data_IF_058904497008
#
_entry.id   IF_058904497008
#
_cell.length_a   1.000
_cell.length_b   1.000
_cell.length_c   1.000
_cell.angle_alpha   90.00
_cell.angle_beta   90.00
_cell.angle_gamma   90.00
#
_symmetry.space_group_name_H-M   'P 1'
#
loop_
_entity.id
_entity.type
_entity.pdbx_description
1 polymer ?
#
# COMPACT_ATOMS: atom_id res chain seq x y z
N UNK A 1 68.94 -39.87 -4.70
CA UNK A 1 68.77 -40.75 -3.53
C UNK A 1 67.37 -40.81 -2.77
N UNK A 2 66.40 -41.54 -3.12
CA UNK A 2 65.01 -42.09 -3.18
C UNK A 2 65.73 -42.99 -1.74
N UNK A 3 65.04 -42.94 -0.49
CA UNK A 3 63.76 -43.54 -0.33
C UNK A 3 62.73 -43.34 0.86
N UNK A 4 61.13 -42.88 0.30
CA UNK A 4 60.09 -43.87 1.46
C UNK A 4 59.32 -42.81 2.29
N UNK A 5 57.68 -42.71 2.34
CA UNK A 5 57.06 -43.42 2.34
C UNK A 5 56.39 -43.60 3.44
N UNK A 6 55.14 -42.74 4.04
CA UNK A 6 54.34 -42.72 4.75
C UNK A 6 52.97 -41.75 4.40
N UNK A 7 51.96 -42.10 3.79
CA UNK A 7 50.70 -42.57 3.81
C UNK A 7 50.39 -42.29 5.36
N UNK A 8 49.04 -41.15 5.56
CA UNK A 8 48.46 -40.86 7.10
C UNK A 8 47.11 -39.85 6.01
N UNK A 9 45.77 -40.94 5.95
CA UNK A 9 44.78 -40.86 5.86
C UNK A 9 44.03 -39.41 6.44
N UNK A 10 43.96 -38.79 5.67
CA UNK A 10 42.89 -37.56 6.36
C UNK A 10 41.43 -37.52 5.18
N UNK A 11 40.66 -38.97 6.25
CA UNK A 11 39.02 -38.66 5.58
C UNK A 11 38.83 -37.20 5.64
N UNK A 12 38.92 -36.77 4.61
CA UNK A 12 37.63 -35.80 4.32
C UNK A 12 36.27 -36.12 4.68
N UNK A 13 35.74 -36.09 5.67
CA UNK A 13 34.28 -36.25 5.80
C UNK A 13 33.77 -34.36 5.23
N UNK A 14 33.16 -35.14 4.07
CA UNK A 14 31.85 -34.44 3.20
C UNK A 14 30.98 -34.50 4.17
N UNK A 15 30.34 -34.09 5.28
CA UNK A 15 29.07 -33.59 5.74
C UNK A 15 28.22 -32.65 4.72
N UNK A 16 27.94 -33.56 3.81
CA UNK A 16 26.45 -32.94 3.18
C UNK A 16 25.77 -32.54 3.87
N UNK A 17 25.73 -31.64 4.26
CA UNK A 17 24.38 -31.04 5.16
C UNK A 17 23.34 -30.85 3.86
N UNK A 18 22.64 -31.54 4.05
CA UNK A 18 21.26 -32.20 3.01
C UNK A 18 20.54 -31.18 3.94
N UNK A 19 20.41 -30.15 4.00
CA UNK A 19 19.42 -29.41 4.05
C UNK A 19 17.82 -29.89 3.39
N UNK A 20 17.52 -31.02 4.09
CA UNK A 20 16.21 -30.71 3.98
C UNK A 20 15.52 -29.69 4.07
N UNK A 21 15.38 -28.88 2.77
CA UNK A 21 14.18 -28.12 2.83
C UNK A 21 12.75 -28.59 3.00
N UNK A 22 12.64 -28.74 3.86
CA UNK A 22 11.47 -28.83 4.37
C UNK A 22 10.41 -27.74 3.65
N UNK A 23 9.71 -27.73 3.03
CA UNK A 23 8.65 -27.02 2.31
C UNK A 23 7.98 -26.68 3.07
N UNK A 24 8.08 -25.44 4.10
CA UNK A 24 7.27 -24.63 5.03
C UNK A 24 6.34 -24.80 4.55
N UNK A 25 5.26 -25.41 5.03
CA UNK A 25 3.71 -24.94 4.52
C UNK A 25 3.26 -23.57 5.21
N UNK A 26 2.55 -22.92 4.46
CA UNK A 26 2.25 -21.82 5.14
C UNK A 26 1.02 -21.29 5.75
N UNK A 27 0.88 -21.42 6.86
CA UNK A 27 -0.27 -20.67 7.47
C UNK A 27 -1.24 -19.91 6.63
N UNK A 28 -2.28 -19.64 6.90
CA UNK A 28 -3.37 -18.17 6.87
C UNK A 28 -2.35 -17.34 7.51
N UNK A 29 -2.49 -17.28 8.90
CA UNK A 29 -1.77 -16.76 9.46
C UNK A 29 -0.11 -15.83 9.29
N UNK A 30 1.07 -17.28 8.63
CA UNK A 30 2.27 -16.91 8.42
C UNK A 30 1.86 -16.00 7.16
N UNK A 31 1.07 -16.13 6.11
CA UNK A 31 0.53 -15.42 5.00
C UNK A 31 0.49 -14.04 5.63
N UNK A 32 -0.41 -13.65 5.91
CA UNK A 32 -0.91 -12.21 6.28
C UNK A 32 0.49 -11.62 7.15
N UNK A 33 1.14 -12.23 8.06
CA UNK A 33 2.11 -11.68 8.66
C UNK A 33 3.54 -11.30 8.03
N UNK A 34 3.72 -12.28 7.17
CA UNK A 34 4.70 -12.44 5.72
C UNK A 34 4.13 -11.00 5.19
N UNK A 35 3.35 -11.04 4.83
CA UNK A 35 2.96 -10.08 3.57
C UNK A 35 2.84 -8.85 4.77
N UNK A 36 2.76 -7.90 6.06
CA UNK A 36 2.58 -7.14 7.02
C UNK A 36 3.71 -6.66 6.54
N UNK A 37 4.87 -7.46 6.53
CA UNK A 37 6.50 -7.53 6.98
C UNK A 37 7.23 -7.01 5.47
N UNK A 38 6.45 -7.81 4.66
CA UNK A 38 7.48 -7.68 2.66
C UNK A 38 6.68 -7.06 1.96
N UNK A 39 5.60 -6.63 2.14
CA UNK A 39 4.42 -5.96 1.03
C UNK A 39 4.83 -4.30 0.49
N UNK A 40 5.37 -4.18 -0.37
CA UNK A 40 5.82 -3.11 -1.12
C UNK A 40 4.91 -1.63 -0.75
N UNK A 41 3.20 -2.21 -1.05
CA UNK A 41 2.35 -1.16 -0.94
C UNK A 41 2.49 -0.77 1.09
N UNK A 42 2.78 -1.38 1.76
CA UNK A 42 2.81 -1.22 3.18
C UNK A 42 3.94 -0.76 3.40
N UNK A 43 5.07 -0.71 2.89
CA UNK A 43 6.71 -0.33 2.51
C UNK A 43 6.24 0.98 2.41
N UNK A 44 5.79 1.36 1.54
CA UNK A 44 5.37 2.65 0.80
C UNK A 44 4.72 3.47 2.09
N UNK A 45 3.87 2.86 2.03
CA UNK A 45 2.74 3.53 3.37
C UNK A 45 4.06 3.96 4.43
N UNK A 46 4.53 3.39 4.99
CA UNK A 46 5.56 3.51 6.11
C UNK A 46 6.38 4.53 5.66
N UNK A 47 6.82 4.51 4.48
CA UNK A 47 7.16 5.88 3.60
C UNK A 47 6.59 7.46 3.75
N UNK A 48 5.31 7.05 3.48
CA UNK A 48 4.82 8.31 3.87
C UNK A 48 4.49 8.72 4.99
N UNK A 49 4.54 7.97 5.92
CA UNK A 49 4.66 8.04 8.20
C UNK A 49 5.94 8.62 7.99
N UNK A 50 6.72 8.42 7.53
CA UNK A 50 8.06 9.07 7.37
C UNK A 50 8.13 10.72 6.44
N UNK A 51 7.78 10.45 5.55
CA UNK A 51 7.37 12.17 4.71
C UNK A 51 6.09 12.71 5.87
N UNK A 52 5.63 12.33 6.60
CA UNK A 52 4.65 13.13 7.30
C UNK A 52 5.93 13.66 8.52
N UNK A 53 6.45 12.92 8.94
CA UNK A 53 7.47 13.30 10.04
C UNK A 53 8.08 14.03 9.90
N UNK A 54 9.02 14.42 8.50
CA UNK A 54 9.64 15.48 7.62
C UNK A 54 8.94 16.71 7.53
N UNK A 55 8.05 16.43 7.00
CA UNK A 55 7.05 17.94 7.39
C UNK A 55 6.13 18.03 8.51
N UNK A 56 6.83 17.42 9.49
CA UNK A 56 6.44 17.93 10.84
C UNK A 56 7.43 18.85 11.35
N UNK A 57 8.78 17.97 10.72
CA UNK A 57 10.46 19.01 11.00
C UNK A 57 10.37 20.15 9.96
N UNK A 58 9.51 20.51 8.91
CA UNK A 58 9.50 21.41 8.40
C UNK A 58 8.77 22.06 8.98
N UNK A 59 7.54 22.29 9.71
CA UNK A 59 6.35 22.91 10.17
C UNK A 59 6.75 23.44 11.81
N UNK A 60 8.01 22.86 12.68
CA UNK A 60 8.51 23.35 13.05
C UNK A 60 9.97 23.99 13.27
N UNK A 61 10.48 24.15 11.66
CA UNK A 61 11.68 24.75 10.93
C UNK A 61 11.17 25.89 11.13
N UNK A 62 10.06 26.49 11.10
CA UNK A 62 9.16 27.55 10.25
C UNK A 62 9.79 28.40 11.64
N UNK A 63 9.75 27.83 13.16
CA UNK A 63 9.80 28.40 14.22
C UNK A 63 11.43 28.92 14.59
N UNK A 64 12.08 28.60 13.67
CA UNK A 64 13.78 29.12 14.21
C UNK A 64 13.46 29.66 12.78
N UNK A 65 15.17 30.74 13.13
CA UNK A 65 15.92 31.79 12.13
C UNK A 65 16.18 30.71 11.22
N UNK A 66 15.58 31.55 9.80
CA UNK A 66 16.23 31.14 8.57
C UNK A 66 17.60 32.43 8.44
N UNK A 67 19.02 31.56 7.99
CA UNK A 67 20.15 31.61 7.80
C UNK A 67 20.45 31.77 6.35
N UNK A 68 20.76 32.68 6.06
CA UNK A 68 21.42 32.70 4.25
C UNK A 68 22.26 33.41 3.93
N UNK A 69 23.53 32.83 2.82
CA UNK A 69 24.49 33.76 2.58
C UNK A 69 24.50 33.82 1.44
N UNK A 70 24.79 34.99 0.73
CA UNK A 70 24.93 34.88 -0.65
C UNK A 70 26.54 35.72 -1.33
N UNK A 71 26.85 35.70 -2.33
CA UNK A 71 27.87 36.03 -2.74
C UNK A 71 27.45 36.51 -4.37
N UNK A 72 27.97 37.34 -4.91
CA UNK A 72 27.73 37.99 -6.26
C UNK A 72 29.03 38.65 -6.81
N UNK A 73 29.36 38.63 -8.21
CA UNK A 73 30.58 39.22 -8.71
C UNK A 73 29.75 39.89 -10.18
N UNK A 74 29.63 41.06 -10.38
CA UNK A 74 29.34 41.48 -11.56
C UNK A 74 30.19 42.74 -12.32
N UNK A 75 30.08 42.65 -13.47
CA UNK A 75 30.65 43.99 -14.34
C UNK A 75 29.42 44.80 -14.69
N UNK A 76 29.74 45.79 -14.47
CA UNK A 76 29.23 47.06 -15.39
C UNK A 76 29.55 47.74 -16.72
N UNK A 77 29.58 47.25 -17.97
CA UNK A 77 30.38 47.85 -18.96
C UNK A 77 29.39 48.72 -19.30
N UNK A 78 30.23 49.86 -19.92
CA UNK A 78 29.34 51.09 -20.61
C UNK A 78 29.36 52.58 -19.92
N UNK A 79 28.17 53.33 -20.27
CA UNK A 79 28.16 54.76 -19.58
C UNK A 79 27.55 54.39 -18.48
N UNK A 80 28.27 54.39 -17.54
CA UNK A 80 28.25 54.73 -16.61
C UNK A 80 28.35 55.70 -15.19
N UNK A 81 28.04 56.23 -13.96
CA UNK A 81 28.39 57.23 -13.19
C UNK A 81 29.61 56.15 -12.54
N UNK A 82 31.03 57.10 -12.75
CA UNK A 82 31.98 57.12 -11.91
C UNK A 82 31.72 56.86 -10.64
N UNK A 83 31.98 55.73 -9.84
CA UNK A 83 32.06 55.79 -8.16
C UNK A 83 32.52 57.15 -7.89
N UNK A 84 33.62 57.38 -8.06
CA UNK A 84 34.94 58.27 -7.58
C UNK A 84 34.76 59.57 -8.09
N UNK A 85 34.62 59.65 -9.45
CA UNK A 85 34.17 60.94 -9.77
C UNK A 85 33.19 61.83 -10.00
N UNK A 86 31.64 60.74 -9.92
CA UNK A 86 30.83 61.14 -9.96
C UNK A 86 30.31 61.77 -11.25
N UNK A 87 30.91 61.82 -11.97
CA UNK A 87 31.24 61.96 -13.60
C UNK A 87 30.54 60.58 -14.44
N UNK A 88 29.52 60.89 -15.40
CA UNK A 88 29.39 59.69 -16.17
C UNK A 88 30.36 59.21 -17.38
N UNK A 89 31.19 58.48 -17.15
CA UNK A 89 32.16 58.18 -18.05
C UNK A 89 31.72 56.48 -18.65
N UNK A 90 32.14 56.09 -19.55
CA UNK A 90 32.51 54.96 -20.93
C UNK A 90 33.29 54.30 -19.62
N UNK A 91 33.48 53.03 -19.06
CA UNK A 91 33.85 52.45 -18.27
C UNK A 91 33.59 51.18 -18.26
N UNK A 92 34.64 50.13 -17.69
CA UNK A 92 34.16 48.98 -17.02
C UNK A 92 34.24 48.61 -15.17
N UNK A 93 33.54 48.91 -14.74
CA UNK A 93 33.28 48.53 -13.29
C UNK A 93 33.05 46.89 -12.69
N UNK A 94 33.88 46.80 -11.83
CA UNK A 94 33.85 45.79 -11.29
C UNK A 94 33.61 45.62 -9.85
N UNK A 95 32.15 45.02 -9.09
CA UNK A 95 32.11 44.84 -8.12
C UNK A 95 31.50 43.60 -7.60
N UNK A 96 32.28 42.87 -6.47
CA UNK A 96 32.30 42.09 -5.87
C UNK A 96 31.33 42.41 -4.61
N UNK A 97 30.15 41.35 -3.66
CA UNK A 97 29.56 41.56 -2.61
C UNK A 97 29.00 40.12 -2.11
N UNK A 98 29.29 40.33 -0.61
CA UNK A 98 29.19 38.94 0.07
C UNK A 98 28.25 39.97 0.97
N UNK A 99 27.24 39.14 1.55
CA UNK A 99 26.38 39.13 2.79
C UNK A 99 25.37 38.15 3.16
N UNK A 100 24.77 37.63 4.34
CA UNK A 100 24.68 37.31 5.29
C UNK A 100 23.30 37.67 5.62
N UNK A 101 22.30 36.88 5.62
CA UNK A 101 20.69 37.52 6.17
C UNK A 101 20.31 36.77 7.05
N UNK A 102 19.59 36.66 8.52
CA UNK A 102 19.19 36.08 9.39
C UNK A 102 17.79 36.73 9.48
N UNK A 103 16.83 35.61 9.48
CA UNK A 103 15.30 36.04 9.89
C UNK A 103 14.76 35.31 10.30
N UNK A 104 13.93 35.85 11.62
CA UNK A 104 13.20 35.03 12.39
C UNK A 104 11.74 35.38 12.53
N UNK A 105 10.18 34.98 12.25
CA UNK A 105 9.34 35.11 12.09
C UNK A 105 8.84 34.99 14.23
N UNK A 106 8.97 36.50 14.97
CA UNK A 106 8.72 36.19 16.26
C UNK A 106 7.40 35.74 16.45
N UNK A 107 6.22 36.65 15.39
CA UNK A 107 4.75 36.39 15.61
C UNK A 107 4.55 36.50 13.81
N UNK A 108 3.21 34.98 13.65
CA UNK A 108 3.02 34.76 11.89
C UNK A 108 1.61 34.75 12.70
N UNK A 109 0.87 35.58 13.24
CA UNK A 109 -0.53 35.08 13.08
C UNK A 109 -1.20 34.23 13.86
N UNK A 110 -0.31 33.18 15.05
CA UNK A 110 -0.06 31.95 14.92
C UNK A 110 -0.43 30.70 14.33
N UNK A 111 0.00 31.55 12.31
CA UNK A 111 0.18 30.52 11.41
C UNK A 111 0.93 28.95 11.89
N UNK A 112 2.22 29.46 12.44
CA UNK A 112 3.26 28.57 12.35
C UNK A 112 3.00 27.43 13.63
N UNK A 113 1.98 28.01 14.61
CA UNK A 113 1.11 26.75 16.12
C UNK A 113 0.26 25.84 15.22
N UNK A 114 -0.96 26.74 14.24
CA UNK A 114 -1.39 25.51 13.66
C UNK A 114 -1.19 24.84 12.55
N UNK A 115 -0.36 25.12 11.78
CA UNK A 115 0.95 24.41 10.84
C UNK A 115 1.33 23.47 11.70
N UNK A 116 1.75 23.42 12.57
CA UNK A 116 2.62 22.30 13.57
C UNK A 116 1.34 21.09 14.10
N UNK A 117 -0.13 22.08 14.71
CA UNK A 117 -0.76 20.85 14.92
C UNK A 117 -1.21 20.15 13.62
N UNK A 118 -1.68 21.22 12.26
CA UNK A 118 -2.02 20.08 11.43
C UNK A 118 -0.90 19.56 10.89
N UNK A 119 0.46 19.34 10.66
CA UNK A 119 1.47 17.93 10.54
C UNK A 119 1.49 16.92 11.52
N UNK A 120 0.84 17.42 13.06
CA UNK A 120 0.78 16.20 13.92
C UNK A 120 -0.36 15.48 13.28
N UNK A 121 -1.95 16.06 13.08
CA UNK A 121 -2.95 15.64 12.90
C UNK A 121 -2.75 14.57 11.30
N UNK A 122 -1.74 15.02 10.28
CA UNK A 122 -1.26 14.52 8.95
C UNK A 122 -0.66 13.24 9.27
N UNK A 123 0.23 13.48 10.44
CA UNK A 123 1.15 11.72 10.69
C UNK A 123 0.15 10.78 11.39
N UNK A 124 -1.04 11.34 12.18
CA UNK A 124 -1.78 10.30 12.73
C UNK A 124 -2.75 10.10 11.47
N UNK A 125 -2.75 10.60 10.17
CA UNK A 125 -3.65 10.14 9.43
C UNK A 125 -3.01 9.38 8.54
N UNK A 126 -1.74 9.75 8.17
CA UNK A 126 -0.85 8.58 7.59
C UNK A 126 -0.50 7.08 8.08
N UNK A 127 -0.74 7.31 9.67
CA UNK A 127 -1.16 6.09 10.56
C UNK A 127 -2.16 5.16 10.52
N UNK A 128 -3.18 5.86 10.17
CA UNK A 128 -4.48 5.35 10.02
C UNK A 128 -4.24 4.72 8.41
N UNK A 129 -3.77 5.10 7.68
CA UNK A 129 -3.69 4.73 6.23
C UNK A 129 -2.38 3.63 5.75
N UNK A 130 -1.84 3.82 6.87
CA UNK A 130 -1.25 2.46 6.74
C UNK A 130 -1.73 0.98 7.66
N UNK A 131 -2.29 1.29 8.45
CA UNK A 131 -3.60 0.65 9.17
C UNK A 131 -4.32 0.11 7.74
N UNK A 132 -5.32 0.96 7.43
CA UNK A 132 -5.84 0.61 6.93
C UNK A 132 -5.45 -0.41 5.21
N UNK A 133 -3.90 0.03 4.48
CA UNK A 133 -3.13 -0.63 3.77
C UNK A 133 -2.62 -2.03 4.50
N UNK A 134 -2.74 -2.13 5.26
CA UNK A 134 -2.64 -3.37 6.27
C UNK A 134 -3.71 -4.52 6.19
N UNK A 135 -4.58 -3.69 6.44
CA UNK A 135 -6.09 -4.77 6.90
C UNK A 135 -6.72 -4.90 5.54
N UNK A 136 -6.27 -4.11 4.26
CA UNK A 136 -6.35 -4.26 3.14
C UNK A 136 -5.61 -5.05 2.46
N UNK A 137 -4.18 -5.30 2.52
CA UNK A 137 -3.59 -6.80 2.40
C UNK A 137 -3.93 -7.64 2.85
N UNK A 138 -4.79 -7.86 4.39
CA UNK A 138 -4.95 -8.66 5.37
C UNK A 138 -5.88 -9.41 4.24
N UNK A 139 -7.12 -8.90 4.30
CA UNK A 139 -7.85 -9.61 3.18
C UNK A 139 -7.95 -10.13 1.82
N UNK A 140 -6.59 -9.45 0.95
CA UNK A 140 -6.29 -9.66 -0.26
C UNK A 140 -5.79 -11.07 -0.09
N UNK A 141 -4.82 -10.90 1.00
CA UNK A 141 -4.30 -12.37 1.11
C UNK A 141 -5.15 -13.97 1.35
N UNK A 142 -6.06 -13.19 2.58
CA UNK A 142 -7.23 -14.29 3.09
C UNK A 142 -7.48 -14.83 1.97
N UNK A 143 -8.42 -13.81 0.96
CA UNK A 143 -8.77 -14.22 0.06
C UNK A 143 -8.48 -15.22 -1.17
N UNK A 144 -6.53 -14.74 -1.11
CA UNK A 144 -5.89 -15.48 -2.49
C UNK A 144 -5.64 -16.99 -1.79
N UNK A 145 -5.21 -17.23 -0.17
CA UNK A 145 -5.33 -18.40 0.61
C UNK A 145 -6.25 -19.19 0.27
N UNK A 146 -7.56 -19.22 0.78
CA UNK A 146 -9.13 -19.60 0.28
C UNK A 146 -9.38 -20.02 -1.46
N UNK A 147 -8.21 -19.18 -2.05
CA UNK A 147 -8.90 -19.64 -3.42
C UNK A 147 -7.91 -20.68 -4.08
N UNK A 148 -6.26 -20.86 -3.26
CA UNK A 148 -5.95 -21.94 -3.52
C UNK A 148 -6.08 -23.42 -2.91
N UNK A 149 -6.63 -23.47 -1.57
CA UNK A 149 -7.14 -24.20 -0.61
C UNK A 149 -8.56 -24.29 -1.76
N UNK A 150 -9.29 -23.88 -2.34
CA UNK A 150 -10.34 -24.22 -3.58
C UNK A 150 -9.99 -24.94 -4.40
N UNK A 151 -8.70 -24.56 -5.03
CA UNK A 151 -8.18 -25.13 -5.90
C UNK A 151 -7.55 -26.14 -5.80
N UNK A 152 -6.97 -26.45 -4.74
CA UNK A 152 -6.18 -27.78 -4.37
C UNK A 152 -7.44 -28.99 -4.51
N UNK A 153 -8.58 -28.97 -3.27
CA UNK A 153 -9.36 -29.53 -3.19
C UNK A 153 -10.37 -29.85 -4.57
N UNK A 154 -10.53 -29.07 -5.78
CA UNK A 154 -10.91 -29.17 -7.05
C UNK A 154 -10.00 -29.94 -7.85
N UNK A 155 -8.93 -29.97 -7.34
CA UNK A 155 -7.90 -30.95 -8.44
C UNK A 155 -7.88 -32.03 -7.78
N UNK A 156 -8.32 -32.14 -6.67
CA UNK A 156 -8.47 -33.45 -6.01
C UNK A 156 -9.54 -34.25 -6.39
N UNK A 157 -10.59 -33.87 -6.16
CA UNK A 157 -12.18 -34.50 -7.39
C UNK A 157 -11.78 -34.87 -8.31
N UNK A 158 -11.30 -34.23 -9.22
CA UNK A 158 -11.03 -34.15 -10.60
C UNK A 158 -10.03 -35.14 -10.81
N UNK A 159 -9.04 -35.37 -10.00
CA UNK A 159 -8.19 -36.60 -9.62
C UNK A 159 -8.69 -38.28 -9.48
N UNK A 160 -9.56 -37.96 -8.35
CA UNK A 160 -10.69 -38.77 -8.42
C UNK A 160 -11.69 -39.36 -9.71
N UNK A 161 -12.16 -38.61 -9.71
CA UNK A 161 -12.89 -38.58 -10.60
C UNK A 161 -12.40 -39.38 -12.39
N UNK A 162 -10.96 -39.30 -12.62
CA UNK A 162 -10.29 -39.91 -13.47
C UNK A 162 -9.62 -41.10 -13.27
N UNK A 163 -9.27 -41.58 -11.50
CA UNK A 163 -9.22 -42.60 -11.24
C UNK A 163 -10.54 -43.79 -11.40
N UNK A 164 -11.51 -43.35 -10.93
CA UNK A 164 -12.62 -44.08 -11.06
C UNK A 164 -12.56 -44.46 -12.79
N UNK A 165 -13.11 -43.44 -13.58
CA UNK A 165 -13.15 -43.61 -14.87
C UNK A 165 -12.19 -44.21 -15.36
N UNK A 166 -10.49 -44.50 -14.93
CA UNK A 166 -9.70 -45.77 -15.44
C UNK A 166 -9.98 -47.14 -14.95
N UNK A 167 -10.50 -47.17 -13.76
CA UNK A 167 -11.43 -48.31 -13.89
C UNK A 167 -12.44 -48.99 -14.54
N UNK A 168 -13.23 -48.18 -14.29
CA UNK A 168 -14.57 -48.04 -15.24
C UNK A 168 -13.74 -48.74 -16.82
N UNK A 169 -13.01 -48.04 -17.28
CA UNK A 169 -12.02 -48.73 -18.45
C UNK A 169 -11.66 -49.75 -19.10
N UNK A 170 -11.27 -50.18 -17.66
CA UNK A 170 -10.36 -51.62 -17.56
C UNK A 170 -11.78 -52.55 -17.53
N UNK A 171 -13.00 -52.31 -16.81
CA UNK A 171 -14.20 -53.34 -16.45
C UNK A 171 -14.66 -53.27 -18.42
N UNK A 172 -15.35 -52.01 -18.59
CA UNK A 172 -16.02 -51.85 -19.87
C UNK A 172 -14.59 -52.61 -21.29
N UNK A 173 -13.42 -52.47 -20.63
CA UNK A 173 -12.40 -53.53 -21.99
C UNK A 173 -12.66 -55.26 -21.73
N UNK A 174 -13.11 -55.79 -20.49
CA UNK A 174 -12.70 -57.12 -20.03
C UNK A 174 -14.37 -57.21 -20.66
N UNK A 175 -15.37 -56.75 -19.62
CA UNK A 175 -16.73 -56.71 -20.85
C UNK A 175 -17.23 -56.97 -22.46
N UNK A 176 -16.38 -56.36 -22.93
CA UNK A 176 -16.34 -55.62 -24.76
C UNK A 176 -15.77 -57.48 -25.00
N UNK A 177 -14.37 -57.66 -24.63
CA UNK A 177 -13.26 -59.04 -24.79
C UNK A 177 -14.37 -60.04 -24.91
N UNK A 178 -15.58 -60.10 -23.52
CA UNK A 178 -16.15 -61.35 -22.91
C UNK A 178 -17.40 -61.41 -24.36
N UNK A 179 -17.73 -60.01 -25.13
CA UNK A 179 -18.75 -60.17 -26.16
C UNK A 179 -20.26 -59.62 -25.25
N UNK A 180 -20.00 -59.23 -23.76
CA UNK A 180 -21.28 -58.60 -23.00
C UNK A 180 -21.59 -57.36 -23.46
N UNK A 181 -20.57 -56.32 -23.86
CA UNK A 181 -21.01 -55.15 -24.33
C UNK A 181 -20.33 -54.61 -25.99
N UNK A 182 -21.21 -53.51 -26.35
CA UNK A 182 -20.42 -53.08 -27.58
C UNK A 182 -19.46 -52.39 -27.56
N UNK A 183 -18.59 -52.60 -28.68
CA UNK A 183 -17.53 -51.52 -28.60
C UNK A 183 -17.90 -49.70 -28.87
N UNK A 184 -18.96 -49.60 -29.00
CA UNK A 184 -19.53 -48.26 -28.66
C UNK A 184 -19.35 -48.04 -27.00
N UNK A 185 -19.79 -48.52 -26.16
CA UNK A 185 -19.34 -48.01 -25.15
C UNK A 185 -18.13 -47.68 -24.70
N UNK A 186 -17.38 -48.79 -25.15
CA UNK A 186 -16.01 -48.68 -24.98
C UNK A 186 -15.29 -47.43 -25.44
N UNK A 187 -15.94 -46.59 -26.90
CA UNK A 187 -15.75 -45.47 -27.29
C UNK A 187 -16.17 -44.42 -26.04
N UNK A 188 -16.97 -44.59 -25.84
CA UNK A 188 -17.99 -43.67 -24.89
C UNK A 188 -16.76 -43.01 -23.76
N UNK A 189 -16.48 -44.62 -22.56
CA UNK A 189 -15.23 -44.33 -21.84
C UNK A 189 -14.37 -43.61 -22.05
N UNK A 190 -13.70 -43.93 -23.33
CA UNK A 190 -12.29 -43.48 -23.57
C UNK A 190 -12.35 -41.86 -24.15
N UNK A 191 -13.99 -41.69 -24.29
CA UNK A 191 -13.59 -40.23 -25.00
C UNK A 191 -14.10 -39.43 -23.36
N UNK A 192 -14.68 -40.20 -22.18
CA UNK A 192 -15.00 -39.50 -21.06
C UNK A 192 -13.00 -39.35 -20.15
N UNK A 193 -12.69 -40.04 -20.35
CA UNK A 193 -11.25 -40.05 -20.14
C UNK A 193 -10.80 -38.90 -20.78
N UNK A 194 -10.91 -38.60 -21.93
CA UNK A 194 -10.15 -37.68 -22.81
C UNK A 194 -10.93 -36.55 -22.31
N UNK A 195 -12.03 -36.28 -21.91
CA UNK A 195 -12.45 -35.28 -21.45
C UNK A 195 -12.25 -34.68 -19.61
N UNK A 196 -12.07 -35.91 -18.97
CA UNK A 196 -11.74 -35.88 -17.47
C UNK A 196 -10.09 -35.21 -17.35
N UNK A 197 -9.42 -36.18 -18.21
CA UNK A 197 -7.40 -35.31 -18.54
C UNK A 197 -7.60 -34.35 -18.65
N UNK A 198 -8.50 -33.47 -19.50
CA UNK A 198 -8.40 -31.99 -20.10
C UNK A 198 -8.85 -31.02 -18.78
N UNK A 199 -10.11 -31.93 -17.95
CA UNK A 199 -10.57 -30.82 -16.92
C UNK A 199 -9.59 -30.96 -15.91
N UNK A 200 -8.26 -32.49 -15.61
CA UNK A 200 -7.48 -32.46 -14.20
C UNK A 200 -6.32 -31.40 -15.08
N UNK A 201 -6.48 -31.58 -16.26
CA UNK A 201 -5.04 -30.22 -16.41
C UNK A 201 -5.50 -28.89 -16.52
N UNK A 202 -6.72 -28.55 -16.76
CA UNK A 202 -7.32 -26.63 -16.35
C UNK A 202 -7.47 -26.83 -14.59
N UNK A 203 -7.51 -27.47 -13.78
CA UNK A 203 -7.43 -27.63 -12.39
C UNK A 203 -5.86 -27.67 -11.89
N UNK A 204 -4.93 -28.32 -12.46
CA UNK A 204 -3.66 -28.01 -12.69
C UNK A 204 -3.20 -26.37 -12.79
N UNK A 205 -3.43 -26.02 -13.57
CA UNK A 205 -2.72 -24.63 -14.47
C UNK A 205 -4.02 -23.92 -13.12
N UNK A 206 -5.22 -24.16 -13.07
CA UNK A 206 -5.71 -23.25 -11.73
C UNK A 206 -5.28 -22.95 -10.69
N UNK A 207 -5.12 -23.61 -9.85
CA UNK A 207 -3.87 -24.18 -9.20
C UNK A 207 -2.83 -23.34 -8.94
N UNK A 208 -1.86 -23.75 -10.28
CA UNK A 208 -0.72 -23.16 -10.01
C UNK A 208 -0.83 -21.51 -10.19
N UNK A 209 -1.76 -21.14 -10.74
CA UNK A 209 -1.65 -19.72 -11.16
C UNK A 209 -2.34 -18.98 -9.77
N UNK A 210 -3.40 -19.83 -9.01
CA UNK A 210 -3.13 -18.99 -7.70
C UNK A 210 -2.78 -18.89 -6.60
N UNK A 211 -1.74 -20.08 -6.73
CA UNK A 211 -0.71 -20.23 -6.23
C UNK A 211 0.80 -19.36 -6.39
N UNK A 212 0.79 -19.03 -7.47
CA UNK A 212 1.41 -17.75 -8.46
C UNK A 212 1.10 -16.44 -7.85
N UNK A 213 -0.78 -16.26 -7.46
CA UNK A 213 -1.30 -14.61 -7.33
C UNK A 213 -1.15 -14.58 -5.79
N UNK A 214 -1.27 -15.80 -5.13
CA UNK A 214 -0.33 -15.74 -3.80
C UNK A 214 0.73 -15.58 -3.33
N UNK A 215 1.85 -15.84 -3.88
CA UNK A 215 3.34 -15.64 -3.84
C UNK A 215 3.66 -14.57 -3.90
N UNK A 216 2.89 -13.73 -5.25
CA UNK A 216 3.15 -12.48 -5.50
C UNK A 216 2.55 -11.34 -4.33
N UNK A 217 1.49 -12.00 -4.11
CA UNK A 217 1.13 -10.93 -2.91
C UNK A 217 2.05 -10.72 -1.75
N UNK A 218 2.03 -11.91 -1.22
CA UNK A 218 3.61 -12.22 -0.60
C UNK A 218 4.91 -11.78 -0.67
N UNK A 219 5.36 -11.28 -1.84
CA UNK A 219 6.33 -11.27 -2.43
C UNK A 219 7.66 -12.06 -2.22
N UNK A 220 7.36 -13.14 -2.56
CA UNK A 220 8.39 -14.30 -2.18
C UNK A 220 9.25 -13.96 -3.76
N UNK A 221 10.50 -14.05 -3.05
CA UNK A 221 11.55 -14.20 -4.46
C UNK A 221 11.51 -16.13 -4.97
N UNK A 222 11.09 -16.76 -4.51
CA UNK A 222 11.05 -18.22 -4.83
C UNK A 222 9.59 -18.57 -4.95
N UNK A 223 8.94 -19.31 -5.89
CA UNK A 223 7.50 -19.87 -6.05
C UNK A 223 7.61 -21.24 -6.16
N UNK A 224 8.69 -21.89 -6.61
CA UNK A 224 8.42 -23.54 -7.13
C UNK A 224 8.21 -24.20 -6.12
N UNK A 225 8.71 -24.30 -4.79
CA UNK A 225 8.20 -24.94 -3.68
C UNK A 225 7.52 -24.28 -2.42
N UNK A 226 6.74 -22.98 -2.92
CA UNK A 226 5.27 -22.96 -2.18
C UNK A 226 4.48 -23.61 -2.31
N UNK A 227 3.39 -24.04 -0.93
CA UNK A 227 2.61 -24.54 -1.00
C UNK A 227 1.80 -24.05 0.55
N UNK A 228 0.31 -24.46 0.75
CA UNK A 228 -0.40 -23.74 2.32
C UNK A 228 -0.78 -25.43 2.79
N UNK A 229 -0.92 -24.82 4.24
CA UNK A 229 -1.30 -25.97 4.75
C UNK A 229 -2.65 -26.03 4.93
N UNK A 230 -3.43 -27.24 4.52
CA UNK A 230 -4.45 -27.76 4.39
C UNK A 230 -5.29 -28.06 5.75
N UNK A 231 -6.11 -26.58 5.69
CA UNK A 231 -6.74 -26.48 7.12
C UNK A 231 -8.50 -27.40 6.33
N UNK A 232 -8.69 -28.44 7.76
CA UNK A 232 -9.48 -29.37 7.73
C UNK A 232 -11.02 -28.72 7.75
N UNK A 233 -10.40 -27.64 8.87
CA UNK A 233 -11.46 -27.02 10.37
C UNK A 233 -11.21 -25.62 9.99
N UNK A 234 -12.10 -24.89 9.22
CA UNK A 234 -12.28 -23.00 9.68
C UNK A 234 -13.58 -23.36 11.30
N UNK A 235 -12.86 -23.35 12.35
CA UNK A 235 -13.92 -23.05 13.25
C UNK A 235 -15.09 -21.61 13.04
N UNK A 236 -16.13 -21.67 12.32
CA UNK A 236 -16.99 -21.04 11.99
C UNK A 236 -17.99 -20.78 13.48
N UNK A 237 -17.67 -19.08 13.56
CA UNK A 237 -18.26 -18.38 14.92
C UNK A 237 -19.87 -17.93 14.30
N UNK A 238 -20.82 -19.15 13.92
CA UNK A 238 -22.70 -18.97 13.66
C UNK A 238 -22.89 -17.65 14.65
N UNK A 239 -22.83 -17.23 15.63
CA UNK A 239 -23.23 -16.18 16.64
C UNK A 239 -23.02 -15.40 15.84
N UNK A 240 -22.11 -14.55 15.08
CA UNK A 240 -22.62 -13.22 13.99
C UNK A 240 -23.58 -12.87 13.19
N UNK A 241 -23.76 -14.25 12.33
CA UNK A 241 -25.78 -14.71 11.97
C UNK A 241 -26.37 -14.26 12.74
N UNK A 242 -26.78 -14.18 13.77
CA UNK A 242 -27.60 -13.95 14.72
C UNK A 242 -28.07 -12.33 15.25
N UNK A 243 -26.63 -11.79 14.84
CA UNK A 243 -26.98 -10.30 15.01
C UNK A 243 -27.80 -9.29 13.72
N UNK A 244 -28.11 -8.06 14.12
CA UNK A 244 -28.65 -7.00 12.96
C UNK A 244 -27.31 -6.55 12.56
N UNK A 245 -27.77 -6.15 11.92
CA UNK A 245 -26.73 -5.45 10.76
C UNK A 245 -26.86 -4.09 11.32
N UNK A 246 -27.72 -3.59 11.82
CA UNK A 246 -27.22 -2.14 12.43
C UNK A 246 -26.42 -1.92 13.86
N UNK A 247 -26.72 -3.25 14.57
CA UNK A 247 -25.82 -3.25 15.97
C UNK A 247 -23.63 -3.76 15.31
N UNK A 248 -24.15 -4.28 14.05
CA UNK A 248 -22.76 -4.80 13.25
C UNK A 248 -22.15 -2.84 13.21
N UNK A 249 -23.11 -2.53 12.48
CA UNK A 249 -22.67 -1.19 12.00
C UNK A 249 -22.36 -0.10 13.20
N UNK A 250 -23.11 0.05 13.77
CA UNK A 250 -22.87 0.75 15.15
C UNK A 250 -21.67 0.28 15.92
N UNK A 251 -21.15 -0.68 15.87
CA UNK A 251 -19.34 -1.22 16.14
C UNK A 251 -19.02 -0.59 15.35
N UNK A 252 -19.11 -0.79 14.05
CA UNK A 252 -17.50 -0.90 13.05
C UNK A 252 -17.67 0.93 13.01
N UNK A 253 -18.94 1.59 13.13
CA UNK A 253 -18.58 3.14 13.17
C UNK A 253 -17.60 3.51 14.31
N UNK A 254 -17.59 3.13 15.10
CA UNK A 254 -16.28 3.18 16.51
C UNK A 254 -15.01 2.76 16.12
N UNK A 255 -14.84 1.73 15.46
CA UNK A 255 -13.37 1.24 15.47
C UNK A 255 -12.99 1.14 14.15
N UNK A 256 -13.84 1.18 13.31
CA UNK A 256 -12.91 1.24 11.28
C UNK A 256 -12.28 2.38 11.16
N UNK A 257 -11.08 2.03 10.61
CA UNK A 257 -10.08 2.67 9.95
C UNK A 257 -9.98 4.09 9.10
N UNK A 258 -10.97 4.12 8.60
CA UNK A 258 -11.70 4.40 6.97
C UNK A 258 -12.37 5.60 7.45
N UNK A 259 -12.88 5.26 8.83
CA UNK A 259 -13.94 6.77 8.99
C UNK A 259 -12.67 7.87 10.10
N UNK A 260 -12.11 6.84 10.82
CA UNK A 260 -10.68 7.47 11.61
C UNK A 260 -9.83 8.56 10.76
N UNK A 261 -9.58 8.17 9.43
CA UNK A 261 -9.04 8.89 8.63
C UNK A 261 -9.76 10.25 7.90
N UNK A 262 -11.24 9.85 7.53
CA UNK A 262 -12.07 10.59 7.41
C UNK A 262 -11.88 11.60 8.04
N UNK A 263 -12.11 11.34 9.45
CA UNK A 263 -12.48 12.65 10.21
C UNK A 263 -11.12 13.14 10.67
N UNK A 264 -9.91 12.66 10.64
CA UNK A 264 -8.30 13.40 10.80
C UNK A 264 -8.26 14.06 9.65
N UNK A 265 -8.86 13.76 8.58
CA UNK A 265 -8.48 14.78 7.15
C UNK A 265 -9.85 16.14 7.51
N UNK A 266 -11.04 16.05 8.09
CA UNK A 266 -12.03 16.98 8.63
C UNK A 266 -11.17 17.81 9.55
N UNK A 267 -10.54 17.75 10.58
CA UNK A 267 -9.66 18.09 11.48
C UNK A 267 -8.67 18.86 10.86
N UNK A 268 -8.14 18.43 9.55
CA UNK A 268 -6.86 18.94 9.02
C UNK A 268 -7.71 19.89 8.08
N UNK A 269 -8.55 19.70 7.66
CA UNK A 269 -9.52 20.85 6.95
C UNK A 269 -9.81 22.21 7.84
N UNK A 270 -10.43 21.47 9.08
CA UNK A 270 -10.30 22.77 10.61
C UNK A 270 -9.10 23.71 10.70
N UNK A 271 -8.06 23.17 10.66
CA UNK A 271 -6.31 23.88 10.84
C UNK A 271 -6.16 24.66 9.65
N UNK A 272 -6.51 24.03 8.57
CA UNK A 272 -6.31 24.68 7.22
C UNK A 272 -7.23 26.34 7.52
N UNK A 273 -8.51 26.33 7.48
CA UNK A 273 -9.68 27.15 8.01
C UNK A 273 -8.80 27.87 9.22
N UNK A 274 -8.56 27.63 10.19
CA UNK A 274 -7.44 28.78 11.28
C UNK A 274 -6.24 29.21 10.53
N UNK A 275 -5.46 28.16 10.03
CA UNK A 275 -4.43 29.07 9.17
C UNK A 275 -4.42 30.15 8.50
N UNK A 276 -5.84 29.93 7.62
CA UNK A 276 -6.47 30.54 6.68
C UNK A 276 -6.19 32.04 7.34
N UNK A 277 -7.44 31.97 8.33
CA UNK A 277 -7.84 32.91 9.44
C UNK A 277 -7.01 33.66 10.16
N UNK A 278 -5.51 33.09 10.30
CA UNK A 278 -4.56 34.31 10.78
C UNK A 278 -3.65 34.52 10.44
N UNK A 279 -3.23 34.62 8.22
CA UNK A 279 -3.74 35.53 7.89
C UNK A 279 -4.24 37.25 7.96
N UNK A 280 -5.19 37.48 8.61
CA UNK A 280 -5.74 38.53 8.91
C UNK A 280 -4.84 39.30 10.13
N UNK A 281 -4.15 38.34 10.96
CA UNK A 281 -3.28 38.93 12.21
C UNK A 281 -2.18 39.65 11.77
N UNK A 282 -1.34 40.71 12.24
CA UNK A 282 -0.20 41.17 12.22
C UNK A 282 0.93 40.28 11.88
N UNK A 283 1.72 40.50 11.63
CA UNK A 283 3.12 39.48 11.72
C UNK A 283 4.63 40.79 11.70
N UNK A 284 5.14 40.06 12.67
CA UNK A 284 6.37 40.52 13.52
C UNK A 284 7.44 39.33 13.02
N UNK A 285 8.70 40.20 12.35
CA UNK A 285 9.80 39.66 11.93
C UNK A 285 10.98 39.83 12.93
N UNK A 286 12.03 39.43 13.11
CA UNK A 286 13.58 39.97 13.70
C UNK A 286 14.15 39.72 11.77
N UNK A 287 14.65 40.37 12.02
CA UNK A 287 16.06 40.41 10.90
C UNK A 287 17.13 41.15 11.39
N UNK A 288 17.93 40.02 10.84
CA UNK A 288 19.57 41.18 11.15
C UNK A 288 20.79 40.15 9.62
N UNK A 289 21.23 41.33 8.85
CA UNK A 289 21.63 41.88 7.56
C UNK A 289 23.21 42.02 7.75
N UNK A 290 24.03 41.05 7.64
CA UNK A 290 25.51 41.44 7.55
C UNK A 290 25.56 41.35 5.48
N UNK A 291 26.18 42.52 5.54
CA UNK A 291 26.63 42.93 3.57
C UNK A 291 28.59 43.68 3.96
N UNK A 292 28.89 43.07 3.08
CA UNK A 292 30.41 43.68 2.12
C UNK A 292 30.11 44.19 0.99
N UNK A 293 31.07 44.57 0.52
CA UNK A 293 31.26 44.87 -0.97
C UNK A 293 32.67 45.36 -1.43
N UNK A 294 33.45 45.31 -2.10
CA UNK A 294 34.66 45.60 -2.85
C UNK A 294 34.56 46.09 -4.08
N UNK A 295 35.26 47.04 -4.51
CA UNK A 295 35.14 47.79 -5.98
C UNK A 295 36.20 47.60 -6.37
N UNK A 296 36.34 47.49 -7.85
CA UNK A 296 38.12 47.19 -8.59
C UNK A 296 37.65 48.33 -9.44
N UNK A 297 37.19 49.66 -8.75
CA UNK A 297 37.65 50.54 -9.04
C UNK A 297 38.06 51.61 -8.61
N UNK A 298 38.98 52.38 -9.01
CA UNK A 298 40.19 53.58 -8.04
C UNK A 298 39.13 53.93 -7.20
N UNK A 299 39.53 54.96 -6.31
CA UNK A 299 39.25 55.80 -5.50
C UNK A 299 39.92 57.37 -5.58
N UNK A 300 38.79 57.78 -4.84
CA UNK A 300 39.04 59.11 -5.25
C UNK A 300 39.56 60.14 -4.25
N UNK A 301 40.78 60.60 -4.25
CA UNK A 301 41.51 61.73 -3.17
C UNK A 301 40.70 63.22 -3.19
N UNK A 302 40.25 63.06 -2.11
CA UNK A 302 39.79 64.33 -2.47
C UNK A 302 40.37 65.59 -0.98
N UNK A 303 40.40 66.93 -1.48
CA UNK A 303 41.17 68.09 -0.26
C UNK A 303 40.37 68.08 0.93
N UNK A 304 40.39 68.80 1.55
CA UNK A 304 39.89 69.12 2.60
C UNK A 304 38.44 70.03 2.62
N UNK A 305 38.10 70.48 1.11
CA UNK A 305 37.50 70.67 0.48
C UNK A 305 36.37 70.37 -0.08
N UNK A 306 36.68 68.93 0.04
CA UNK A 306 35.84 67.93 -0.82
C UNK A 306 36.54 67.89 -2.76
N UNK A 307 37.13 68.72 -3.07
CA UNK A 307 37.24 68.75 -4.28
C UNK A 307 38.36 67.61 -4.86
N UNK A 308 38.24 66.92 -5.63
CA UNK A 308 38.46 65.18 -6.14
C UNK A 308 40.03 65.91 -6.89
N UNK A 309 41.54 65.83 -5.73
CA UNK A 309 42.78 65.90 -6.35
C UNK A 309 43.33 65.11 -6.98
N UNK A 310 42.57 64.21 -7.10
CA UNK A 310 43.64 63.16 -7.87
C UNK A 310 42.55 61.25 -7.79
N UNK A 311 43.04 60.26 -8.11
CA UNK A 311 42.60 59.29 -8.00
C UNK A 311 43.99 58.29 -7.46
N UNK A 312 43.27 57.21 -6.62
CA UNK A 312 44.21 56.04 -6.27
C UNK A 312 43.70 54.68 -6.43
N UNK A 313 44.89 53.89 -6.35
CA UNK A 313 44.43 52.27 -6.69
C UNK A 313 43.23 51.66 -5.62
N UNK A 314 42.20 50.79 -5.53
CA UNK A 314 41.37 50.43 -4.86
C UNK A 314 42.26 49.69 -3.81
N UNK A 315 41.76 49.82 -2.25
CA UNK A 315 42.60 49.34 -1.16
C UNK A 315 42.53 47.70 -1.85
N UNK A 316 43.45 46.96 -0.43
CA UNK A 316 43.29 45.68 -1.06
C UNK A 316 41.34 44.87 -0.51
N UNK A 317 41.89 43.58 -1.15
CA UNK A 317 40.26 43.02 -1.28
C UNK A 317 40.20 43.37 0.53
N UNK A 318 41.27 42.74 1.22
CA UNK A 318 40.85 41.99 2.46
C UNK A 318 40.30 43.28 3.39
N UNK A 319 41.33 44.62 2.85
CA UNK A 319 40.76 45.95 3.79
C UNK A 319 39.41 46.76 3.59
N UNK A 320 39.13 46.53 1.64
CA UNK A 320 37.74 46.73 1.17
C UNK A 320 36.76 46.08 1.73
N UNK A 321 36.85 44.66 2.27
CA UNK A 321 35.89 43.71 2.80
C UNK A 321 35.13 44.11 4.16
N UNK A 322 36.38 44.59 5.07
CA UNK A 322 36.21 44.80 6.09
C UNK A 322 36.21 46.33 6.06
N UNK A 323 36.85 46.92 5.65
CA UNK A 323 35.80 48.79 5.66
C UNK A 323 34.98 49.00 5.56
N UNK A 324 33.82 48.38 4.06
CA UNK A 324 32.88 48.36 3.65
C UNK A 324 31.87 47.44 4.54
N UNK A 325 32.00 46.56 5.44
CA UNK A 325 31.11 45.77 6.16
C UNK A 325 30.09 46.89 6.76
N UNK A 326 28.69 46.25 6.21
CA UNK A 326 27.83 47.18 6.86
C UNK A 326 26.60 46.00 7.57
N UNK A 327 26.00 46.42 8.37
CA UNK A 327 25.32 45.85 9.68
C UNK A 327 24.18 46.46 9.45
N UNK A 328 22.74 45.62 10.03
CA UNK A 328 21.39 46.29 9.76
C UNK A 328 20.76 45.00 10.45
N UNK A 329 20.07 45.70 11.98
CA UNK A 329 19.11 44.43 12.41
C UNK A 329 17.36 45.72 13.17
N UNK A 330 16.63 44.58 13.43
CA UNK A 330 15.60 45.00 13.76
C UNK A 330 14.62 44.32 13.83
N UNK A 331 13.07 44.73 13.98
CA UNK A 331 12.11 44.34 13.76
C UNK A 331 11.20 44.68 12.84
N UNK A 332 10.82 43.82 12.27
CA UNK A 332 9.67 44.21 10.88
C UNK A 332 8.20 44.24 11.31
N UNK A 333 6.74 45.10 12.07
CA UNK A 333 5.49 44.78 11.84
C UNK A 333 5.12 44.74 11.11
N UNK A 334 4.54 44.17 10.16
CA UNK A 334 3.61 44.00 8.52
C UNK A 334 2.17 43.77 9.52
N UNK A 335 1.41 44.56 9.37
CA UNK A 335 -0.19 45.21 9.82
C UNK A 335 -0.92 44.73 8.44
N UNK A 336 -1.77 43.61 8.14
CA UNK A 336 -2.49 43.72 6.79
C UNK A 336 -4.11 44.47 7.14
N UNK A 337 -3.54 45.51 6.34
CA UNK A 337 -4.72 46.81 6.13
C UNK A 337 -6.15 46.08 5.28
N UNK A 338 -5.93 46.81 4.13
CA UNK A 338 -6.66 45.68 3.01
C UNK A 338 -5.80 45.21 1.65
N UNK A 339 -5.59 43.89 1.74
CA UNK A 339 -5.08 42.77 0.70
C UNK A 339 -5.98 42.45 -0.69
N UNK A 340 -6.54 43.43 -0.79
CA UNK A 340 -7.72 43.25 -2.21
C UNK A 340 -8.31 41.77 -2.11
N UNK A 341 -8.98 41.44 -1.01
CA UNK A 341 -10.13 40.65 -0.78
C UNK A 341 -8.84 39.14 -0.75
N UNK A 342 -7.87 39.31 -0.66
CA UNK A 342 -7.26 38.20 -0.89
C UNK A 342 -7.55 37.10 0.27
N UNK A 343 -7.02 37.43 1.01
CA UNK A 343 -7.49 36.67 2.70
C UNK A 343 -8.13 36.11 2.70
N UNK A 344 -9.50 37.42 2.50
CA UNK A 344 -11.00 37.00 2.65
C UNK A 344 -11.13 35.44 1.33
N UNK A 345 -10.97 35.60 0.54
CA UNK A 345 -11.24 34.67 -0.64
C UNK A 345 -10.33 33.42 -0.14
N UNK A 346 -9.17 33.56 0.37
CA UNK A 346 -8.15 32.50 0.91
C UNK A 346 -9.11 31.79 1.95
N UNK A 347 -9.80 32.38 2.88
CA UNK A 347 -10.73 31.53 4.17
C UNK A 347 -11.83 31.13 3.41
N UNK A 348 -12.44 32.03 2.75
CA UNK A 348 -13.69 31.32 2.37
C UNK A 348 -13.15 30.45 1.34
N UNK A 349 -12.33 30.36 0.64
CA UNK A 349 -12.09 28.69 0.03
C UNK A 349 -11.94 27.58 0.93
N UNK A 350 -11.34 27.77 1.96
CA UNK A 350 -10.99 26.94 2.66
C UNK A 350 -12.04 26.45 3.72
N UNK A 351 -13.45 27.51 4.07
CA UNK A 351 -14.44 26.98 4.87
C UNK A 351 -15.02 26.19 3.73
N UNK A 352 -14.97 26.43 2.07
CA UNK A 352 -15.69 25.33 1.11
C UNK A 352 -14.54 24.09 1.22
N UNK A 353 -13.40 24.28 1.27
CA UNK A 353 -12.74 22.96 1.25
C UNK A 353 -13.29 22.11 3.09
N UNK A 354 -13.97 22.74 3.88
CA UNK A 354 -13.65 21.89 4.99
C UNK A 354 -15.30 21.94 4.80
N UNK A 355 -16.15 22.20 4.32
CA UNK A 355 -18.01 21.62 3.98
C UNK A 355 -17.56 20.82 3.13
N UNK A 356 -16.83 20.24 1.99
CA UNK A 356 -16.00 19.21 1.59
C UNK A 356 -15.72 18.18 2.34
N UNK A 357 -14.78 18.23 2.86
CA UNK A 357 -14.27 17.35 3.65
C UNK A 357 -15.51 17.07 5.05
N UNK A 358 -16.42 17.96 5.05
CA UNK A 358 -17.72 17.24 6.05
C UNK A 358 -19.10 16.08 5.07
N UNK A 359 -18.90 16.59 4.13
CA UNK A 359 -19.55 15.66 3.38
C UNK A 359 -18.83 14.58 2.87
N UNK A 360 -17.34 14.46 2.28
CA UNK A 360 -16.71 13.13 2.42
C UNK A 360 -16.90 12.27 3.35
N UNK A 361 -16.94 13.09 4.64
CA UNK A 361 -16.82 11.96 6.19
C UNK A 361 -18.28 11.32 6.15
N UNK A 362 -19.91 12.27 5.70
CA UNK A 362 -20.71 11.22 6.15
C UNK A 362 -21.29 10.28 4.92
N UNK A 363 -20.03 10.98 2.90
CA UNK A 363 -20.26 9.62 2.33
C UNK A 363 -19.60 8.36 2.93
N UNK A 364 -18.51 8.56 3.54
CA UNK A 364 -17.41 7.49 4.23
C UNK A 364 -18.66 6.65 5.41
N UNK A 365 -19.38 7.59 5.83
CA UNK A 365 -20.00 7.09 6.80
C UNK A 365 -20.98 5.70 5.88
N UNK A 366 -22.08 6.36 5.24
CA UNK A 366 -22.73 5.68 4.18
C UNK A 366 -22.12 4.74 3.85
N UNK A 367 -21.07 5.18 2.75
CA UNK A 367 -20.05 3.83 2.56
C UNK A 367 -20.04 2.87 3.30
N UNK A 368 -19.36 2.46 4.67
CA UNK A 368 -19.69 1.91 6.01
C UNK A 368 -20.83 1.15 6.06
N UNK A 369 -21.72 1.98 5.96
CA UNK A 369 -22.89 1.00 6.55
C UNK A 369 -23.44 0.38 5.25
N UNK A 370 -23.30 0.64 3.94
CA UNK A 370 -23.48 -0.10 3.05
C UNK A 370 -22.80 -1.48 2.90
N UNK A 371 -21.55 -0.92 2.53
CA UNK A 371 -20.57 -2.25 2.75
C UNK A 371 -20.54 -3.59 3.81
N UNK A 372 -21.09 -2.84 5.54
CA UNK A 372 -21.62 -4.00 6.51
C UNK A 372 -22.83 -4.64 5.67
N UNK A 373 -23.86 -3.82 5.24
CA UNK A 373 -25.41 -4.24 4.99
C UNK A 373 -24.90 -5.81 3.92
N UNK A 374 -23.72 -5.44 2.88
CA UNK A 374 -23.47 -6.13 2.11
C UNK A 374 -22.84 -7.04 2.33
N UNK A 375 -21.95 -7.86 3.54
CA UNK A 375 -21.01 -8.43 3.77
C UNK A 375 -22.18 -9.29 4.92
N UNK A 376 -23.19 -8.36 5.58
CA UNK A 376 -24.33 -9.54 6.23
C UNK A 376 -24.83 -10.13 5.62
N UNK A 377 -25.41 -9.69 4.51
CA UNK A 377 -26.35 -10.38 3.68
C UNK A 377 -25.28 -11.20 2.29
N UNK A 378 -24.28 -11.00 2.16
CA UNK A 378 -23.57 -11.55 1.55
C UNK A 378 -22.89 -13.44 2.44
N UNK A 379 -22.97 -12.73 3.78
CA UNK A 379 -22.46 -13.84 4.89
C UNK A 379 -24.07 -15.13 4.76
N UNK A 380 -24.58 -14.26 4.71
CA UNK A 380 -26.46 -15.37 4.83
C UNK A 380 -27.11 -16.08 3.78
N UNK A 381 -26.27 -15.04 2.44
CA UNK A 381 -26.54 -15.82 1.18
C UNK A 381 -25.39 -17.20 1.35
N UNK A 382 -24.28 -17.20 1.43
CA UNK A 382 -23.46 -18.01 1.24
C UNK A 382 -23.55 -19.15 2.32
N UNK A 383 -23.94 -18.54 3.16
CA UNK A 383 -24.47 -19.90 4.32
C UNK A 383 -25.57 -21.07 3.85
N UNK A 384 -26.41 -20.02 3.22
CA UNK A 384 -27.63 -21.05 2.33
C UNK A 384 -27.65 -21.45 1.23
N UNK A 385 -26.53 -20.98 0.60
CA UNK A 385 -25.97 -21.56 -0.70
C UNK A 385 -25.21 -22.72 -0.46
N UNK A 386 -24.07 -23.09 0.71
CA UNK A 386 -23.66 -23.79 0.93
C UNK A 386 -24.52 -25.35 1.34
N UNK A 387 -25.41 -25.05 2.97
CA UNK A 387 -26.47 -26.25 2.82
C UNK A 387 -27.25 -25.99 1.93
N UNK A 388 -27.74 -25.67 0.46
CA UNK A 388 -28.60 -26.25 -0.48
C UNK A 388 -27.43 -27.05 -1.55
N UNK A 389 -26.07 -26.83 -1.29
CA UNK A 389 -25.24 -26.95 -2.04
C UNK A 389 -24.44 -28.87 -1.36
N UNK A 390 -24.60 -28.83 -0.41
CA UNK A 390 -24.77 -30.15 0.74
C UNK A 390 -25.69 -30.98 0.22
N UNK A 391 -27.28 -30.51 0.58
CA UNK A 391 -28.10 -31.46 0.58
C UNK A 391 -28.47 -32.13 -1.44
N UNK A 392 -27.49 -31.05 -2.15
CA UNK A 392 -27.58 -31.22 -3.40
C UNK A 392 -26.79 -32.49 -3.59
N UNK A 393 -25.41 -32.03 -2.76
CA UNK A 393 -24.21 -33.46 -2.77
C UNK A 393 -24.99 -34.69 -2.45
N UNK A 394 -25.99 -34.82 -1.55
CA UNK A 394 -26.56 -35.94 -0.75
C UNK A 394 -27.18 -36.81 -1.90
N UNK A 395 -28.03 -36.07 -2.68
CA UNK A 395 -29.06 -36.67 -3.73
C UNK A 395 -28.18 -36.63 -4.66
N UNK A 396 -27.11 -36.30 -5.47
CA UNK A 396 -26.26 -36.67 -6.35
C UNK A 396 -25.50 -38.17 -5.82
N UNK A 397 -25.01 -37.82 -4.70
CA UNK A 397 -24.21 -38.84 -4.27
C UNK A 397 -25.17 -40.58 -4.37
N UNK A 398 -26.69 -40.01 -4.17
CA UNK A 398 -27.81 -41.44 -3.46
C UNK A 398 -28.00 -41.66 -5.26
N UNK A 399 -28.09 -40.35 -6.21
CA UNK A 399 -27.97 -40.56 -7.64
C UNK A 399 -27.41 -41.56 -8.13
N UNK A 400 -25.56 -41.37 -7.82
CA UNK A 400 -24.81 -41.91 -8.49
C UNK A 400 -25.06 -43.59 -7.91
N UNK A 401 -24.84 -43.90 -6.98
CA UNK A 401 -25.04 -45.16 -6.33
C UNK A 401 -26.01 -46.11 -6.84
N UNK A 402 -27.51 -45.60 -7.14
CA UNK A 402 -28.40 -46.09 -8.07
C UNK A 402 -28.11 -46.38 -9.34
N UNK A 403 -27.32 -45.28 -9.99
CA UNK A 403 -27.19 -45.63 -11.16
C UNK A 403 -25.82 -46.64 -11.25
N UNK A 404 -25.03 -46.80 -10.30
CA UNK A 404 -23.97 -47.76 -10.24
C UNK A 404 -24.31 -49.27 -10.18
N UNK A 405 -25.32 -49.10 -9.30
CA UNK A 405 -26.20 -50.22 -9.17
C UNK A 405 -26.80 -51.29 -10.49
N UNK A 406 -27.56 -50.26 -10.69
CA UNK A 406 -28.53 -50.79 -12.19
C UNK A 406 -27.06 -51.01 -13.48
N UNK A 407 -26.16 -49.86 -13.41
CA UNK A 407 -25.59 -50.71 -14.48
C UNK A 407 -24.79 -51.96 -13.79
N UNK A 408 -24.13 -52.01 -12.90
CA UNK A 408 -23.26 -53.49 -12.36
C UNK A 408 -24.51 -54.96 -12.79
N UNK A 409 -25.72 -54.53 -12.48
CA UNK A 409 -26.91 -55.66 -13.53
C UNK A 409 -27.10 -55.29 -14.82
N UNK A 410 -26.65 -54.22 -15.83
CA UNK A 410 -26.91 -54.48 -17.12
C UNK A 410 -28.10 -53.66 -17.38
N UNK A 411 -28.87 -52.91 -16.61
CA UNK A 411 -30.20 -52.11 -16.65
C UNK A 411 -29.46 -50.59 -17.04
N UNK A 412 -28.46 -50.36 -17.05
CA UNK A 412 -27.83 -49.31 -17.61
C UNK A 412 -26.57 -49.07 -18.37
N UNK A 413 -26.64 -48.33 -19.35
CA UNK A 413 -25.37 -48.42 -20.64
C UNK A 413 -23.99 -47.52 -19.61
N UNK A 414 -23.23 -47.25 -19.92
CA UNK A 414 -21.42 -47.03 -19.80
C UNK A 414 -21.88 -44.99 -19.97
N UNK A 415 -22.46 -44.29 -20.66
CA UNK A 415 -22.76 -43.05 -20.94
C UNK A 415 -23.91 -42.50 -20.19
N UNK A 416 -24.58 -43.58 -19.45
CA UNK A 416 -25.33 -43.01 -18.36
C UNK A 416 -25.01 -42.81 -17.74
N UNK A 417 -23.88 -43.77 -16.73
CA UNK A 417 -23.51 -43.83 -15.43
C UNK A 417 -22.34 -43.09 -15.38
N UNK A 418 -21.69 -42.80 -16.63
CA UNK A 418 -20.33 -41.58 -17.12
C UNK A 418 -21.39 -40.40 -16.51
N UNK A 419 -22.66 -39.99 -16.83
CA UNK A 419 -23.24 -38.57 -16.70
C UNK A 419 -23.53 -38.35 -15.79
N UNK A 420 -24.17 -39.63 -14.26
CA UNK A 420 -24.11 -39.74 -13.22
C UNK A 420 -23.47 -39.20 -12.16
N UNK A 421 -22.04 -39.64 -12.74
CA UNK A 421 -20.75 -39.39 -12.77
C UNK A 421 -20.21 -37.98 -12.12
N UNK A 422 -20.74 -37.60 -13.55
CA UNK A 422 -20.00 -36.35 -13.91
C UNK A 422 -20.84 -35.14 -12.95
N UNK A 423 -22.17 -35.88 -12.86
CA UNK A 423 -23.21 -34.64 -11.56
C UNK A 423 -22.77 -34.80 -10.67
N UNK A 424 -22.10 -35.64 -9.59
CA UNK A 424 -21.64 -36.06 -8.44
C UNK A 424 -20.37 -34.99 -8.48
N UNK A 425 -19.66 -35.44 -9.14
CA UNK A 425 -18.45 -34.56 -9.50
C UNK A 425 -18.43 -32.96 -8.86
N UNK A 426 -19.46 -32.82 -10.11
CA UNK A 426 -19.73 -31.19 -10.53
C UNK A 426 -20.70 -30.86 -8.78
N UNK A 427 -21.12 -31.52 -7.88
CA UNK A 427 -21.99 -31.14 -6.82
C UNK A 427 -20.74 -31.41 -5.81
N UNK A 428 -19.62 -32.44 -5.89
CA UNK A 428 -18.49 -31.85 -4.85
C UNK A 428 -17.68 -30.79 -5.20
N UNK A 429 -17.50 -30.51 -5.97
CA UNK A 429 -16.28 -28.72 -6.58
C UNK A 429 -17.47 -28.07 -6.16
N UNK A 430 -19.09 -28.18 -6.23
CA UNK A 430 -19.66 -27.25 -5.85
C UNK A 430 -20.21 -26.96 -4.36
N UNK A 431 -20.08 -27.93 -3.54
CA UNK A 431 -19.67 -28.07 -1.89
C UNK A 431 -18.68 -27.39 -1.71
N UNK A 432 -17.09 -27.56 -2.06
CA UNK A 432 -16.09 -26.79 -2.04
C UNK A 432 -15.92 -25.56 -2.52
N UNK A 433 -16.49 -25.38 -3.32
CA UNK A 433 -16.74 -23.94 -3.72
C UNK A 433 -17.39 -23.12 -3.17
N UNK A 434 -18.61 -23.04 -2.45
CA UNK A 434 -19.24 -22.68 -1.41
C UNK A 434 -19.25 -22.76 -0.16
N UNK A 435 -18.03 -24.07 0.37
CA UNK A 435 -17.73 -23.92 1.89
C UNK A 435 -16.74 -22.85 2.02
N UNK A 436 -15.76 -22.62 1.03
CA UNK A 436 -14.82 -21.39 0.81
C UNK A 436 -15.59 -19.97 1.08
N UNK A 437 -15.98 -20.09 -0.21
CA UNK A 437 -16.66 -18.71 -0.25
C UNK A 437 -17.09 -18.24 1.04
N UNK A 438 -18.16 -19.25 2.10
CA UNK A 438 -19.11 -19.02 3.18
C UNK A 438 -17.86 -18.46 3.93
N UNK A 439 -16.67 -18.81 4.36
CA UNK A 439 -15.54 -19.14 5.33
C UNK A 439 -15.43 -17.49 4.68
N UNK A 440 -14.80 -17.31 3.52
CA UNK A 440 -14.83 -16.03 3.18
C UNK A 440 -15.46 -14.72 3.57
N UNK A 441 -16.36 -14.99 2.93
CA UNK A 441 -17.46 -13.64 3.62
C UNK A 441 -17.54 -13.77 5.29
N UNK A 442 -17.65 -15.09 6.21
CA UNK A 442 -17.88 -14.99 7.19
C UNK A 442 -16.65 -13.89 8.21
N UNK A 443 -15.34 -13.88 7.17
CA UNK A 443 -14.26 -13.55 7.76
C UNK A 443 -14.59 -11.99 7.50
N UNK A 444 -15.10 -11.83 6.35
CA UNK A 444 -15.31 -10.07 5.89
C UNK A 444 -16.37 -9.17 6.94
N UNK A 445 -17.17 -10.45 7.29
CA UNK A 445 -18.47 -9.69 8.54
C UNK A 445 -17.23 -10.04 9.79
N UNK A 446 -16.91 -10.64 10.45
CA UNK A 446 -15.97 -10.85 11.54
C UNK A 446 -15.29 -9.27 11.31
N UNK A 447 -14.57 -9.31 10.24
CA UNK A 447 -13.83 -7.60 10.10
C UNK A 447 -14.41 -6.61 10.58
N UNK A 448 -15.73 -6.36 9.70
CA UNK A 448 -16.61 -5.12 10.39
C UNK A 448 -17.01 -5.22 11.44
N UNK A 449 -17.03 -5.75 12.39
CA UNK A 449 -17.37 -6.21 14.08
C UNK A 449 -16.64 -5.43 14.39
N UNK A 450 -15.30 -5.72 14.25
CA UNK A 450 -13.95 -5.50 14.86
C UNK A 450 -13.04 -6.43 14.98
N UNK A 451 -13.54 -7.66 14.49
CA UNK A 451 -12.52 -8.80 15.28
C UNK A 451 -11.60 -9.15 13.93
N UNK A 452 -10.56 -8.27 14.54
CA UNK A 452 -9.35 -9.15 13.36
C UNK A 452 -9.29 -9.86 12.92
N UNK A 453 -8.44 -10.08 11.50
CA UNK A 453 -8.80 -11.77 10.78
C UNK A 453 -7.50 -12.30 11.22
N UNK A 454 -6.48 -11.47 12.52
CA UNK A 454 -5.34 -12.24 13.04
C UNK A 454 -5.87 -12.36 14.28
N UNK A 455 -6.38 -13.49 15.27
CA UNK A 455 -5.98 -13.39 16.74
C UNK A 455 -4.54 -12.85 16.89
N UNK A 456 -4.57 -12.10 17.64
CA UNK A 456 -3.33 -11.61 18.46
C UNK A 456 -2.65 -12.58 19.03
#
# INVERSE_FOLDING_TARGET
MSPKKYFSSLFFIIISFYSNAQSRQWSLEDCVKYAIDHNISIRQSDLDIQTAQIDKKDAFGSFLPNVSASASHSWNIGLNINPVTNIAATQTTQFTSAGANVGIDIYKGLQNVYTLRKANLSIVAAKYQLQKMQEDIALNVANAYLQVLFNKENLKVQNEQLAIDNKQLSRTQELVNAGNLPKGDLLDVKATIAADNQKVINAQNTLLISKLSLAQLLQLDSFENFDVVDVNEFQMEQSLLSQTPTSIYDKAKQQRVELKIAQTNLEIAEKNVAIARAAYQPTLRGFYNFNSRVSYADVALRDNTGAVIGTQAPPSFVDQFSDNKGQSFGAQLNIPIFSGFAVRNNVERNKVNLEKSKIALEQQELDLQRNVYTAFTDAKGALKAYESAIEALDARTQSYNYSKEKFEVGLMNAFELSQSQTLLANAQSEVIRTKYDYIFKTKILEFYFGIPILKK
#
